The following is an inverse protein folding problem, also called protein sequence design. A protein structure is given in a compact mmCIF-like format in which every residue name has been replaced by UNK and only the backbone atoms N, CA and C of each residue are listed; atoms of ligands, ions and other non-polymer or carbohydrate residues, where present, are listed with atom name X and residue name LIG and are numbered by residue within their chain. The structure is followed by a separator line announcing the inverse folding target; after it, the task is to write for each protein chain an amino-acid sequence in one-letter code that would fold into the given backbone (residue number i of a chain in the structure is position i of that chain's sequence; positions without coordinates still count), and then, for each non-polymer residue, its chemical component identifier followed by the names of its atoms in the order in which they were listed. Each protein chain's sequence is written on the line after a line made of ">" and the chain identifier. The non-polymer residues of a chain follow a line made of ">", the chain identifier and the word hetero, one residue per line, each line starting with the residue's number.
data_IF_488651666321
#
_entry.id   IF_488651666321
#
_cell.length_a   1.000
_cell.length_b   1.000
_cell.length_c   1.000
_cell.angle_alpha   90.00
_cell.angle_beta   90.00
_cell.angle_gamma   90.00
#
_symmetry.space_group_name_H-M   'P 1'
#
loop_
_entity.id
_entity.type
_entity.pdbx_description
1 polymer ?
#
# COMPACT_ATOMS: atom_id res chain seq x y z
N UNK A 1 -4.60 -6.14 11.87
CA UNK A 1 -5.40 -4.88 11.69
C UNK A 1 -4.27 -3.70 10.52
N UNK A 2 -4.91 -3.27 9.84
CA UNK A 2 -4.04 -2.43 8.94
C UNK A 2 -2.99 -1.27 8.89
N UNK A 3 -3.28 -0.84 10.46
CA UNK A 3 -2.59 -0.13 11.04
C UNK A 3 -0.92 -0.27 10.90
N UNK A 4 0.10 0.95 11.29
CA UNK A 4 1.49 0.63 11.93
C UNK A 4 1.76 -0.09 12.79
N UNK A 5 2.78 -1.06 12.52
CA UNK A 5 2.87 -2.07 13.80
C UNK A 5 3.40 -1.23 15.34
N UNK A 6 3.77 0.41 15.16
CA UNK A 6 3.55 0.50 15.96
C UNK A 6 2.69 1.26 17.24
N UNK A 7 1.47 1.41 16.17
CA UNK A 7 0.05 1.30 16.81
C UNK A 7 -0.81 -0.24 16.80
N UNK A 8 -0.18 -1.36 17.03
CA UNK A 8 -0.77 -2.45 17.12
C UNK A 8 -1.26 -3.06 15.71
N UNK A 9 -0.81 -2.77 14.69
CA UNK A 9 -1.56 -3.07 13.42
C UNK A 9 -0.29 -4.17 12.49
N UNK A 10 -0.62 -4.69 11.80
CA UNK A 10 0.87 -5.83 10.98
C UNK A 10 1.25 -4.64 10.10
N UNK A 11 1.01 -3.71 9.29
CA UNK A 11 1.70 -2.42 8.31
C UNK A 11 3.11 -2.50 8.72
N UNK A 12 4.03 -2.83 8.20
CA UNK A 12 5.36 -2.42 7.92
C UNK A 12 5.46 -0.80 7.20
N UNK A 13 6.16 0.30 7.73
CA UNK A 13 6.04 1.55 7.05
C UNK A 13 7.10 1.71 5.86
N UNK A 14 6.69 2.09 4.19
CA UNK A 14 7.70 1.67 3.40
C UNK A 14 7.97 3.39 3.76
N UNK A 15 9.54 3.32 2.61
CA UNK A 15 10.09 4.90 2.27
C UNK A 15 10.52 4.85 1.40
N UNK A 16 11.40 5.77 0.94
CA UNK A 16 12.47 6.42 0.09
C UNK A 16 13.42 4.98 -0.13
N UNK A 17 14.03 4.36 -1.61
CA UNK A 17 14.61 3.24 -1.47
C UNK A 17 14.90 3.44 -3.22
N UNK A 18 16.34 3.57 -3.22
CA UNK A 18 16.94 3.54 -4.94
C UNK A 18 15.90 4.07 -5.98
N UNK A 19 15.77 5.53 -5.46
CA UNK A 19 14.69 6.36 -6.71
C UNK A 19 12.58 5.85 -6.69
N UNK A 20 12.46 4.85 -5.69
CA UNK A 20 11.47 4.26 -5.19
C UNK A 20 10.85 5.27 -3.90
N UNK A 21 10.05 6.26 -4.21
CA UNK A 21 9.37 7.09 -3.14
C UNK A 21 8.35 6.33 -2.87
N UNK A 22 8.19 5.59 -1.61
CA UNK A 22 7.07 4.58 -1.07
C UNK A 22 6.48 4.96 0.02
N UNK A 23 7.08 6.38 0.52
CA UNK A 23 6.49 7.67 1.93
C UNK A 23 5.06 7.53 1.71
N UNK A 24 4.75 6.95 3.32
CA UNK A 24 2.97 6.81 3.28
C UNK A 24 2.30 5.16 2.99
N UNK A 25 3.17 4.60 2.41
CA UNK A 25 2.86 3.56 2.15
C UNK A 25 3.27 2.47 3.50
N UNK A 26 2.22 1.07 3.21
CA UNK A 26 2.84 -0.05 4.42
C UNK A 26 2.84 -0.73 3.64
N UNK A 27 3.21 -2.16 4.13
CA UNK A 27 3.34 -3.47 3.79
C UNK A 27 3.31 -4.42 4.31
N UNK A 28 2.57 -5.75 4.15
CA UNK A 28 2.62 -7.09 5.44
C UNK A 28 2.85 -7.94 4.39
N UNK A 29 3.43 -8.97 4.89
CA UNK A 29 4.29 -9.88 4.71
C UNK A 29 3.61 -11.04 5.10
N UNK A 30 2.85 -11.95 4.48
CA UNK A 30 2.21 -13.24 4.42
C UNK A 30 3.43 -14.31 4.42
N UNK A 31 3.93 -15.10 5.20
CA UNK A 31 5.20 -15.82 5.10
C UNK A 31 4.68 -17.35 4.91
N UNK A 32 3.96 -17.80 5.08
CA UNK A 32 3.75 -18.95 5.21
C UNK A 32 3.05 -19.27 3.62
N UNK A 33 2.37 -18.07 2.82
CA UNK A 33 1.59 -18.08 1.22
C UNK A 33 3.00 -17.45 0.28
N UNK A 34 3.68 -16.81 0.54
CA UNK A 34 4.49 -16.56 -0.36
C UNK A 34 4.12 -15.03 -0.75
N UNK A 35 3.44 -14.21 -0.14
CA UNK A 35 2.42 -13.20 -0.63
C UNK A 35 2.87 -11.71 -0.02
N UNK A 36 3.19 -10.76 -0.66
CA UNK A 36 3.24 -9.37 -0.57
C UNK A 36 1.96 -8.20 -0.73
N UNK A 37 1.91 -7.53 0.34
CA UNK A 37 0.57 -6.72 -0.28
C UNK A 37 1.44 -5.25 0.40
N UNK A 38 0.78 -4.22 -0.83
CA UNK A 38 1.67 -2.82 -0.48
C UNK A 38 0.15 -2.18 -0.57
N UNK A 39 -0.06 -1.10 0.48
CA UNK A 39 -1.60 -0.62 0.58
C UNK A 39 -0.98 0.66 1.47
N UNK A 40 -1.99 1.83 1.27
CA UNK A 40 -1.91 3.16 2.22
C UNK A 40 -3.43 3.01 3.05
N UNK A 41 -3.17 4.08 4.06
CA UNK A 41 -4.75 4.12 4.59
C UNK A 41 -4.92 5.24 4.80
N UNK A 42 -6.25 5.52 4.87
CA UNK A 42 -7.26 6.83 4.96
C UNK A 42 -7.68 6.85 6.45
N UNK A 43 -7.16 7.37 7.30
CA UNK A 43 -7.20 7.40 9.09
C UNK A 43 -8.59 7.84 9.81
N UNK A 44 -8.91 8.85 8.65
CA UNK A 44 -10.26 9.28 8.61
C UNK A 44 -11.94 8.36 8.96
N UNK A 45 -11.58 8.23 7.69
CA UNK A 45 -12.52 6.79 7.00
C UNK A 45 -11.96 5.41 7.68
N UNK A 46 -11.02 4.80 8.22
CA UNK A 46 -10.89 3.81 8.63
C UNK A 46 -10.78 2.88 7.43
N UNK A 47 -10.00 2.93 6.67
CA UNK A 47 -10.02 2.53 4.70
C UNK A 47 -8.48 2.03 4.98
N UNK A 48 -8.40 1.20 4.28
CA UNK A 48 -7.21 0.38 3.24
C UNK A 48 -7.14 0.10 1.87
N UNK A 49 -6.84 0.99 1.75
CA UNK A 49 -6.46 0.92 0.10
C UNK A 49 -5.32 0.29 -0.10
N UNK A 50 -5.29 -1.26 -1.28
CA UNK A 50 -4.68 -1.97 -1.30
C UNK A 50 -4.26 -1.89 -2.81
N UNK A 51 -3.21 -1.37 -2.90
CA UNK A 51 -2.36 -0.71 -4.18
C UNK A 51 -1.68 -1.98 -4.85
N UNK A 52 -0.63 -2.82 -4.53
CA UNK A 52 -0.33 -3.92 -5.19
C UNK A 52 -0.40 -5.32 -3.98
N UNK A 53 -0.76 -6.41 -5.02
CA UNK A 53 -0.44 -7.98 -4.27
C UNK A 53 0.70 -8.52 -5.53
N UNK A 54 1.14 -9.23 -4.88
CA UNK A 54 2.47 -9.59 -5.97
C UNK A 54 2.64 -11.25 -4.90
N UNK A 55 3.45 -12.33 -5.54
CA UNK A 55 4.20 -13.64 -4.80
C UNK A 55 5.40 -12.54 -4.23
N UNK A 56 6.14 -13.21 -3.82
CA UNK A 56 7.41 -13.09 -3.33
C UNK A 56 8.88 -12.71 -4.04
N UNK A 57 8.17 -11.96 -5.73
CA UNK A 57 9.14 -11.61 -6.59
C UNK A 57 10.03 -10.30 -5.46
N UNK A 58 11.29 -9.88 -5.32
CA UNK A 58 11.32 -8.68 -4.37
C UNK A 58 11.65 -7.79 -4.38
N UNK A 59 11.42 -7.15 -5.64
CA UNK A 59 10.67 -6.04 -5.80
C UNK A 59 9.87 -5.21 -7.13
N UNK A 60 9.23 -6.77 -7.58
CA UNK A 60 8.01 -6.39 -8.59
C UNK A 60 7.00 -5.67 -8.06
N UNK A 61 6.59 -5.89 -6.46
CA UNK A 61 5.18 -5.73 -6.10
C UNK A 61 5.80 -4.19 -5.89
N UNK A 62 6.81 -3.63 -5.32
CA UNK A 62 7.17 -2.21 -5.10
C UNK A 62 7.59 -1.35 -6.00
N UNK A 63 7.83 -1.70 -7.42
CA UNK A 63 7.77 -0.94 -8.90
C UNK A 63 6.76 -1.07 -8.83
N UNK A 64 5.61 -1.78 -9.18
CA UNK A 64 4.09 -1.93 -9.58
C UNK A 64 3.42 -0.47 -8.72
N UNK A 65 3.59 -1.01 -6.95
CA UNK A 65 3.78 0.56 -6.28
C UNK A 65 3.46 1.76 -6.61
N UNK A 66 4.72 2.12 -6.93
CA UNK A 66 5.72 2.86 -7.57
C UNK A 66 4.79 3.48 -8.64
N UNK A 67 4.75 3.03 -10.08
CA UNK A 67 4.22 3.35 -11.07
C UNK A 67 2.54 3.74 -10.46
N UNK A 68 1.76 3.11 -9.31
CA UNK A 68 0.52 2.87 -9.48
C UNK A 68 0.42 4.79 -8.69
N UNK A 69 1.42 5.02 -7.56
CA UNK A 69 2.05 6.14 -7.36
C UNK A 69 1.90 7.16 -8.20
N UNK A 70 3.04 7.17 -9.10
CA UNK A 70 2.82 8.02 -10.08
C UNK A 70 1.99 8.40 -10.84
N UNK A 71 1.17 7.55 -11.14
CA UNK A 71 -0.09 7.83 -11.89
C UNK A 71 -1.54 8.33 -11.23
N UNK A 72 -1.64 7.63 -9.97
CA UNK A 72 -3.20 8.62 -9.17
C UNK A 72 -2.31 9.17 -7.99
N UNK A 73 -1.00 9.19 -7.80
CA UNK A 73 -0.82 10.56 -6.64
C UNK A 73 -1.22 10.56 -5.71
N UNK A 74 -2.18 11.21 -5.39
CA UNK A 74 -3.22 11.70 -3.48
C UNK A 74 -4.44 11.07 -3.83
N UNK A 75 -4.65 10.37 -4.97
CA UNK A 75 -5.82 9.71 -4.70
C UNK A 75 -5.85 8.48 -4.00
N UNK A 76 -4.61 7.64 -4.23
CA UNK A 76 -4.10 6.44 -3.47
C UNK A 76 -4.36 6.98 -1.63
N UNK A 77 -4.46 8.05 -1.26
CA UNK A 77 -4.73 8.06 0.03
C UNK A 77 -5.87 9.10 0.23
N UNK A 78 -6.84 8.60 -0.16
CA UNK A 78 -8.42 9.50 -0.49
C UNK A 78 -8.86 8.18 -0.52
N UNK A 79 -10.50 8.41 -0.56
CA UNK A 79 -11.24 7.04 -0.94
C UNK A 79 -10.93 6.27 -1.94
N UNK A 80 -10.42 5.34 -1.77
CA UNK A 80 -9.50 5.02 -3.33
C UNK A 80 -10.64 4.40 -4.68
N UNK A 81 -11.80 4.61 -4.56
CA UNK A 81 -12.66 4.30 -5.50
C UNK A 81 -14.22 4.75 -5.49
N UNK A 82 -14.31 6.19 -4.80
CA UNK A 82 -14.96 6.37 -4.88
C UNK A 82 -16.21 6.87 -5.97
N UNK A 83 -15.18 7.17 -6.95
CA UNK A 83 -15.56 7.57 -8.11
C UNK A 83 -16.35 6.33 -8.88
N UNK A 84 -15.75 4.99 -8.50
CA UNK A 84 -16.41 3.48 -9.08
C UNK A 84 -17.99 3.48 -8.39
N UNK A 85 -18.40 3.84 -7.33
CA UNK A 85 -19.33 3.63 -6.71
C UNK A 85 -20.49 4.87 -7.37
N UNK A 86 -20.48 5.53 -7.98
CA UNK A 86 -20.78 6.89 -8.15
C UNK A 86 -21.27 6.78 -10.12
N UNK A 87 -21.35 5.61 -10.80
CA UNK A 87 -21.61 5.10 -12.02
C UNK A 87 -22.53 3.79 -11.58
#
# INVERSE_FOLDING_TARGET
>A
MPLPQSEGGYGKPLGNKQGNNLTGFFKIKYKNIGIRVVYTLVRDKKLMNIVAVSPRDDDYCYSVAEKRRRKYGNDLFTKGFEKLESE
#
